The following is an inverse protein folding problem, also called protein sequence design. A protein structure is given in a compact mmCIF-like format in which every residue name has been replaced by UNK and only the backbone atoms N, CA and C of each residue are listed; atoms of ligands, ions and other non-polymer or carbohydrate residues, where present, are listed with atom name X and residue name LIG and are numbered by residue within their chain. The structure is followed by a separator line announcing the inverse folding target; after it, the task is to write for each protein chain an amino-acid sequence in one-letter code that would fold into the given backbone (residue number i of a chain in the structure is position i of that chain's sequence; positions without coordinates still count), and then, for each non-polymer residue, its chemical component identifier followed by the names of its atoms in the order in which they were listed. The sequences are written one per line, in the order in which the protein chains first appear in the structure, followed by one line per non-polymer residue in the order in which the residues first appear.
data_IF_956439381653
#
_entry.id   IF_956439381653
#
_cell.length_a   1.000
_cell.length_b   1.000
_cell.length_c   1.000
_cell.angle_alpha   90.00
_cell.angle_beta   90.00
_cell.angle_gamma   90.00
#
_symmetry.space_group_name_H-M   'P 1'
#
loop_
_entity.id
_entity.type
_entity.pdbx_description
1 polymer ?
#
# COMPACT_ATOMS: atom_id res chain seq x y z
N UNK A 1 1.60 -18.11 -4.48
CA UNK A 1 3.20 -17.51 -3.31
C UNK A 1 3.06 -16.09 -3.08
N UNK A 2 2.98 -15.91 -1.72
CA UNK A 2 3.30 -14.92 -1.19
C UNK A 2 4.47 -14.11 -1.29
N UNK A 3 4.71 -13.25 -2.19
CA UNK A 3 5.76 -12.81 -2.23
C UNK A 3 6.28 -11.49 -1.45
N UNK A 4 5.70 -10.87 -0.44
CA UNK A 4 5.33 -9.94 0.42
C UNK A 4 5.23 -10.51 1.60
N UNK A 5 4.99 -11.94 2.13
CA UNK A 5 4.96 -12.72 3.24
C UNK A 5 5.53 -12.30 4.07
N UNK A 6 5.45 -11.50 5.42
CA UNK A 6 6.07 -10.99 6.73
C UNK A 6 6.86 -10.04 6.49
N UNK A 7 6.42 -8.90 5.59
CA UNK A 7 7.19 -7.93 5.18
C UNK A 7 6.07 -6.44 5.11
N UNK A 8 6.89 -5.88 6.43
CA UNK A 8 6.31 -4.27 6.64
C UNK A 8 5.88 -3.57 5.66
N UNK A 9 5.09 -2.53 5.66
CA UNK A 9 4.66 -1.74 4.01
C UNK A 9 4.17 -0.31 5.22
N UNK A 10 4.70 0.65 4.34
CA UNK A 10 3.81 1.55 4.44
C UNK A 10 4.05 2.43 3.31
N UNK A 11 2.66 3.17 3.50
CA UNK A 11 2.05 3.78 1.81
C UNK A 11 1.51 5.24 2.08
N UNK A 12 2.45 5.29 0.54
CA UNK A 12 2.07 6.89 0.25
C UNK A 12 1.30 6.58 -1.03
N UNK A 13 0.38 6.58 -1.52
CA UNK A 13 -0.74 7.34 -2.67
C UNK A 13 -0.81 8.72 -3.27
N UNK A 14 -0.94 8.62 -4.41
CA UNK A 14 -1.15 9.73 -4.86
C UNK A 14 -2.77 9.90 -5.38
N UNK A 15 -3.61 11.07 -5.26
CA UNK A 15 -4.71 11.57 -5.09
C UNK A 15 -5.65 11.57 -6.49
N UNK A 16 -4.38 11.68 -7.70
CA UNK A 16 -5.41 11.62 -9.13
C UNK A 16 -4.76 10.39 -9.93
N UNK A 17 -3.87 9.80 -8.93
CA UNK A 17 -3.46 8.61 -9.83
C UNK A 17 -3.94 6.73 -8.89
N UNK A 18 -3.22 6.35 -8.41
CA UNK A 18 -3.13 5.51 -7.83
C UNK A 18 -3.08 5.55 -5.99
N UNK A 19 -4.18 5.70 -5.40
CA UNK A 19 -4.62 5.73 -3.81
C UNK A 19 -4.01 5.08 -3.21
N UNK A 20 -3.58 5.12 -1.74
CA UNK A 20 -3.19 4.77 -0.95
C UNK A 20 -3.76 2.95 -0.75
N UNK A 21 -5.39 3.24 -0.57
CA UNK A 21 -6.02 1.63 -0.61
C UNK A 21 -6.09 1.22 -1.40
N UNK A 22 -6.08 1.75 -2.78
CA UNK A 22 -5.58 0.64 -3.77
C UNK A 22 -4.23 -0.24 -3.70
N UNK A 23 -2.99 0.53 -3.12
CA UNK A 23 -1.86 0.06 -3.06
C UNK A 23 -1.90 -0.88 -1.48
N UNK A 24 -2.44 -0.80 -0.76
CA UNK A 24 -3.03 -1.52 0.45
C UNK A 24 -3.75 -2.46 0.16
N UNK A 25 -4.59 -3.12 -0.92
CA UNK A 25 -5.47 -3.91 -0.94
C UNK A 25 -4.46 -4.81 -1.27
N UNK A 26 -3.77 -4.57 -2.50
CA UNK A 26 -2.50 -5.26 -3.70
C UNK A 26 -1.36 -5.84 -2.46
N UNK A 27 -1.12 -5.00 -1.78
CA UNK A 27 0.39 -5.66 -0.56
C UNK A 27 -0.22 -6.55 0.45
N UNK A 28 -1.56 -6.47 0.75
CA UNK A 28 -2.19 -7.41 1.84
C UNK A 28 -2.61 -8.88 1.19
N UNK A 29 -3.12 -8.76 -0.60
CA UNK A 29 -3.15 -10.05 -1.23
C UNK A 29 -1.68 -10.31 -1.56
N UNK A 30 -0.80 -9.96 -1.41
CA UNK A 30 0.70 -10.28 -1.41
C UNK A 30 1.35 -10.64 -0.63
N UNK A 31 0.56 -10.89 0.69
CA UNK A 31 1.17 -11.26 1.86
C UNK A 31 1.73 -10.38 3.22
N UNK A 32 1.61 -8.98 2.51
CA UNK A 32 2.76 -7.94 3.00
C UNK A 32 1.68 -7.53 4.62
N UNK A 33 2.50 -7.17 5.60
CA UNK A 33 1.69 -6.38 6.73
C UNK A 33 1.69 -4.91 6.46
N UNK A 34 0.57 -4.37 5.74
CA UNK A 34 0.59 -2.56 5.60
C UNK A 34 0.41 -1.82 7.39
N UNK A 35 1.36 -1.03 7.65
CA UNK A 35 1.18 -0.42 9.10
C UNK A 35 0.49 0.86 9.20
N UNK A 36 0.67 1.30 7.73
CA UNK A 36 -0.04 2.69 7.37
C UNK A 36 -0.18 2.80 6.23
N UNK A 37 -1.51 3.63 5.54
CA UNK A 37 -1.94 3.98 4.38
C UNK A 37 -2.39 5.15 4.02
N UNK A 38 -1.84 6.14 3.64
CA UNK A 38 -2.30 7.56 3.73
C UNK A 38 -1.97 7.79 2.10
N UNK A 39 -2.92 7.91 1.64
CA UNK A 39 -3.49 9.05 0.19
C UNK A 39 -2.60 10.59 0.34
N UNK A 40 -1.84 11.04 -0.50
CA UNK A 40 -0.90 12.92 -0.45
C UNK A 40 -1.69 13.31 -1.47
N UNK A 41 -2.19 14.43 -1.41
CA UNK A 41 -1.86 15.16 -2.74
C UNK A 41 0.04 15.85 -2.74
N UNK A 42 0.44 15.56 -3.25
CA UNK A 42 2.06 15.90 -4.04
C UNK A 42 2.20 16.79 -4.85
N UNK A 43 1.61 18.17 -3.99
CA UNK A 43 2.42 19.15 -5.33
C UNK A 43 3.56 20.02 -5.05
#
# INVERSE_FOLDING_TARGET
MQMLKGKKAIIFGERDEISGNTIQTVLEAAGAEVLSANTRCFV
#
